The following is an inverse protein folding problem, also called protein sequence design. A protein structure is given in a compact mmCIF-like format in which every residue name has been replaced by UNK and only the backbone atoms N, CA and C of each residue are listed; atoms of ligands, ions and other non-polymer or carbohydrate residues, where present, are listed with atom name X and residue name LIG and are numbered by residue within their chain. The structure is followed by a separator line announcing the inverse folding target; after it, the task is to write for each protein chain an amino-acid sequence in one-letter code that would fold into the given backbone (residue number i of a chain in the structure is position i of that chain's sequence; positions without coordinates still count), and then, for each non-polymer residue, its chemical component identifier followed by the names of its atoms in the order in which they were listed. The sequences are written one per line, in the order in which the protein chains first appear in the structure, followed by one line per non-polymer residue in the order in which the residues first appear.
data_IF_634474010007
#
_entry.id   IF_634474010007
#
_cell.length_a   1.000
_cell.length_b   1.000
_cell.length_c   1.000
_cell.angle_alpha   90.00
_cell.angle_beta   90.00
_cell.angle_gamma   90.00
#
_symmetry.space_group_name_H-M   'P 1'
#
loop_
_entity.id
_entity.type
_entity.pdbx_description
1 polymer ?
#
# COMPACT_ATOMS: atom_id res chain seq x y z
N UNK A 1 41.15 17.45 5.15
CA UNK A 1 39.84 16.79 4.34
C UNK A 1 38.68 17.38 5.19
N UNK A 2 38.01 18.31 4.01
CA UNK A 2 36.45 18.43 4.88
C UNK A 2 35.33 17.53 4.82
N UNK A 3 35.00 17.27 6.27
CA UNK A 3 34.02 15.95 6.68
C UNK A 3 32.41 16.58 5.73
N UNK A 4 32.30 16.31 4.54
CA UNK A 4 31.02 16.43 3.96
C UNK A 4 30.28 15.48 5.03
N UNK A 5 29.48 16.05 6.16
CA UNK A 5 28.29 15.85 6.75
C UNK A 5 27.15 16.40 5.90
N UNK A 6 26.39 15.45 5.00
CA UNK A 6 25.38 15.52 4.16
C UNK A 6 24.39 15.50 5.51
N UNK A 7 23.78 17.18 6.17
CA UNK A 7 22.42 17.16 6.64
C UNK A 7 21.52 16.69 6.36
N UNK A 8 20.77 15.65 6.49
CA UNK A 8 19.52 15.08 6.55
C UNK A 8 18.44 16.26 6.93
N UNK A 9 18.25 17.18 6.35
CA UNK A 9 17.14 18.03 6.16
C UNK A 9 15.44 17.33 6.60
N UNK A 10 15.33 17.79 8.04
CA UNK A 10 13.89 17.02 7.72
C UNK A 10 12.79 17.20 6.96
N UNK A 11 12.19 16.00 6.13
CA UNK A 11 11.17 16.10 5.31
C UNK A 11 9.71 17.22 5.83
N UNK A 12 10.14 18.52 5.56
CA UNK A 12 8.89 19.01 5.35
C UNK A 12 8.02 18.64 4.85
N UNK A 13 6.83 18.68 5.32
CA UNK A 13 5.18 18.30 4.85
C UNK A 13 4.95 19.07 3.10
N UNK A 14 5.54 18.13 2.50
CA UNK A 14 5.80 18.92 0.96
C UNK A 14 4.67 18.99 0.44
N UNK A 15 3.56 19.36 -0.59
CA UNK A 15 2.60 18.69 -1.08
C UNK A 15 2.51 17.74 -1.61
N UNK A 16 2.05 16.73 -1.68
CA UNK A 16 1.49 15.34 -2.27
C UNK A 16 1.15 15.24 -3.26
N UNK A 17 0.82 17.07 -4.26
CA UNK A 17 1.34 17.13 -5.71
C UNK A 17 2.55 16.64 -6.37
N UNK A 18 3.42 16.46 -5.76
CA UNK A 18 5.33 16.59 -6.28
C UNK A 18 5.22 15.12 -6.34
N UNK A 19 4.55 14.27 -5.93
CA UNK A 19 4.79 12.70 -5.78
C UNK A 19 4.42 12.11 -6.84
N UNK A 20 5.18 11.40 -7.10
CA UNK A 20 4.67 10.41 -8.42
C UNK A 20 4.91 9.11 -8.01
N UNK A 21 4.68 8.18 -6.95
CA UNK A 21 4.49 7.06 -6.17
C UNK A 21 4.16 7.40 -4.81
N UNK A 22 3.32 6.89 -4.42
CA UNK A 22 2.41 7.08 -3.38
C UNK A 22 2.68 5.61 -2.47
N UNK A 23 2.80 5.37 -1.20
CA UNK A 23 2.66 4.26 -0.41
C UNK A 23 1.47 3.87 0.49
N UNK A 24 0.54 3.41 0.62
CA UNK A 24 -0.12 3.30 1.97
C UNK A 24 -0.27 1.91 2.78
N UNK A 25 0.43 2.33 4.05
CA UNK A 25 0.26 0.78 4.84
C UNK A 25 -1.34 1.38 5.68
N UNK A 26 -2.02 0.13 5.31
CA UNK A 26 -3.79 0.17 5.12
C UNK A 26 -3.66 -0.51 6.74
N UNK A 27 -4.07 0.52 7.69
CA UNK A 27 -5.11 -0.55 9.16
C UNK A 27 -6.36 -0.27 9.07
N UNK A 28 -7.29 -0.57 10.14
CA UNK A 28 -8.56 -0.60 10.26
C UNK A 28 -8.81 0.81 10.52
N UNK A 29 -8.37 1.82 11.28
CA UNK A 29 -8.74 3.43 11.23
C UNK A 29 -7.15 4.20 10.78
N UNK A 30 -6.35 3.73 10.93
CA UNK A 30 -5.41 4.46 10.71
C UNK A 30 -4.83 3.77 9.35
N UNK A 31 -4.09 5.25 8.67
CA UNK A 31 -3.22 4.96 7.53
C UNK A 31 -2.16 5.96 7.63
N UNK A 32 -0.91 4.99 7.16
CA UNK A 32 0.17 5.62 7.20
C UNK A 32 0.58 5.74 5.50
N UNK A 33 0.58 7.33 5.34
CA UNK A 33 1.27 7.39 3.93
C UNK A 33 2.35 7.62 3.61
N UNK A 34 3.09 7.41 2.82
CA UNK A 34 4.46 7.98 2.33
C UNK A 34 4.66 8.11 0.62
N UNK A 35 5.17 9.20 0.23
CA UNK A 35 5.41 9.36 -0.91
C UNK A 35 6.71 9.99 -1.65
N UNK A 36 6.76 9.83 -2.37
CA UNK A 36 8.25 9.81 -3.45
C UNK A 36 7.75 10.44 -4.75
N UNK A 37 9.05 11.73 -5.24
CA UNK A 37 9.15 12.28 -6.55
C UNK A 37 9.94 11.46 -7.56
N UNK A 38 9.94 11.88 -8.37
CA UNK A 38 10.63 11.37 -10.03
C UNK A 38 11.96 10.57 -9.35
N UNK A 39 12.78 11.20 -8.52
CA UNK A 39 13.88 10.44 -8.11
C UNK A 39 13.96 9.78 -6.92
N UNK A 40 12.80 9.24 -6.64
CA UNK A 40 12.64 8.61 -5.48
C UNK A 40 12.76 8.96 -4.55
N UNK A 41 13.07 10.30 -3.42
CA UNK A 41 13.26 10.54 -2.60
C UNK A 41 12.30 10.73 -1.82
N UNK A 42 12.07 10.47 -0.77
CA UNK A 42 10.82 11.15 -0.08
C UNK A 42 10.66 12.48 0.14
N UNK A 43 9.35 12.69 -0.50
CA UNK A 43 8.86 14.42 -0.21
C UNK A 43 7.48 14.23 0.18
N UNK A 44 6.87 12.98 0.66
CA UNK A 44 5.43 13.10 1.36
C UNK A 44 5.75 11.57 2.78
N UNK A 45 4.97 12.43 3.38
CA UNK A 45 4.43 11.73 4.78
C UNK A 45 3.56 12.26 5.72
N UNK A 46 2.35 11.16 5.92
CA UNK A 46 1.41 11.94 6.85
C UNK A 46 0.88 10.15 7.45
N UNK A 47 0.49 10.43 8.91
CA UNK A 47 -0.50 9.67 9.50
C UNK A 47 -1.98 10.39 9.40
N UNK A 48 -2.95 9.61 8.33
CA UNK A 48 -4.08 9.78 8.83
C UNK A 48 -5.04 8.72 9.41
N UNK A 49 -5.49 9.45 10.66
CA UNK A 49 -6.26 8.65 11.46
C UNK A 49 -8.04 8.26 11.44
N UNK A 50 -8.64 8.63 10.58
CA UNK A 50 -10.21 7.98 9.92
C UNK A 50 -10.03 7.63 8.55
N UNK A 51 -11.26 6.91 8.37
CA UNK A 51 -11.27 6.40 6.94
C UNK A 51 -11.85 7.11 5.66
N UNK A 52 -12.70 8.39 6.70
CA UNK A 52 -13.36 9.65 5.87
C UNK A 52 -12.52 10.25 5.64
N UNK A 53 -11.22 10.51 6.69
CA UNK A 53 -10.32 11.67 6.03
C UNK A 53 -8.79 11.47 5.47
N UNK A 54 -9.10 9.74 5.25
CA UNK A 54 -8.18 9.05 4.27
C UNK A 54 -8.84 9.00 2.57
N UNK A 55 -10.30 8.59 2.65
CA UNK A 55 -11.15 8.94 1.65
C UNK A 55 -10.81 10.24 0.93
N UNK A 56 -10.90 11.58 1.42
CA UNK A 56 -10.56 12.69 1.54
C UNK A 56 -9.55 12.87 0.75
N UNK A 57 -8.18 12.01 1.37
CA UNK A 57 -7.24 12.30 0.83
C UNK A 57 -7.19 11.60 -0.70
N UNK A 58 -7.74 10.42 -0.55
CA UNK A 58 -7.45 9.84 -2.07
C UNK A 58 -7.78 10.79 -3.25
N UNK A 59 -9.33 10.99 -3.12
CA UNK A 59 -9.73 11.81 -3.92
C UNK A 59 -8.99 13.26 -4.05
N UNK A 60 -7.62 13.56 -3.67
CA UNK A 60 -7.23 15.12 -3.63
C UNK A 60 -5.79 14.33 -4.75
N UNK A 61 -5.78 12.79 -4.73
CA UNK A 61 -4.67 12.58 -5.19
C UNK A 61 -4.63 13.17 -6.71
N UNK A 62 -3.30 13.90 -7.23
CA UNK A 62 -3.30 13.85 -8.90
C UNK A 62 -3.47 12.30 -9.92
N UNK A 63 -4.16 12.73 -10.70
CA UNK A 63 -4.63 11.74 -11.67
C UNK A 63 -2.75 11.20 -12.22
N UNK A 64 -2.64 9.91 -12.41
CA UNK A 64 -1.60 9.55 -12.55
C UNK A 64 -0.85 8.95 -11.87
N UNK A 65 -0.81 9.58 -10.62
CA UNK A 65 0.33 9.07 -9.90
C UNK A 65 -0.14 7.72 -9.26
N UNK A 66 0.97 6.91 -8.97
CA UNK A 66 1.16 5.32 -8.83
C UNK A 66 0.96 4.71 -7.56
N UNK A 67 -0.38 4.46 -6.95
CA UNK A 67 -0.50 3.77 -5.76
C UNK A 67 -0.13 2.62 -5.84
N UNK A 68 0.96 2.48 -4.15
CA UNK A 68 1.50 1.27 -3.72
C UNK A 68 0.37 1.03 -2.32
N UNK A 69 -0.12 -0.61 -2.07
CA UNK A 69 -0.47 -0.75 -1.29
C UNK A 69 -0.14 -2.56 -0.90
N UNK A 70 0.11 -3.00 0.34
CA UNK A 70 0.52 -4.51 0.33
C UNK A 70 -1.16 -5.24 0.66
N UNK A 71 -1.21 -6.40 0.60
CA UNK A 71 -2.28 -7.22 0.83
C UNK A 71 -2.67 -7.63 1.74
N UNK A 72 -4.04 -6.73 2.40
CA UNK A 72 -4.27 -6.18 3.37
C UNK A 72 -5.84 -6.19 2.97
N UNK A 73 -6.44 -6.12 4.46
CA UNK A 73 -7.67 -6.07 4.76
C UNK A 73 -8.29 -4.77 4.23
N UNK A 74 -8.85 -4.98 3.17
CA UNK A 74 -9.19 -3.26 2.65
C UNK A 74 -8.61 -2.79 1.21
N UNK A 75 -7.42 -3.46 1.10
CA UNK A 75 -6.72 -3.46 -0.04
C UNK A 75 -7.52 -3.23 -1.19
N UNK A 76 -8.17 -4.16 -1.79
CA UNK A 76 -8.69 -4.39 -2.67
C UNK A 76 -10.12 -3.58 -3.27
N UNK A 77 -10.38 -2.82 -1.72
CA UNK A 77 -11.45 -1.85 -2.20
C UNK A 77 -10.91 -0.69 -2.36
N UNK A 78 -9.72 -0.23 -2.10
CA UNK A 78 -9.05 1.15 -2.20
C UNK A 78 -8.30 0.83 -3.21
N UNK A 79 -7.86 0.28 -3.99
CA UNK A 79 -7.18 -0.22 -4.92
C UNK A 79 -8.50 -0.11 -6.35
N UNK A 80 -10.04 -0.59 -6.00
CA UNK A 80 -10.64 -0.37 -7.26
C UNK A 80 -11.04 0.74 -7.08
N UNK A 81 -11.35 2.07 -6.43
CA UNK A 81 -11.60 3.75 -6.06
C UNK A 81 -10.69 4.07 -6.43
N UNK A 82 -9.50 3.89 -6.55
CA UNK A 82 -8.42 4.72 -6.69
C UNK A 82 -8.16 3.90 -9.01
N UNK A 83 -8.68 3.16 -9.02
CA UNK A 83 -8.58 2.77 -10.42
C UNK A 83 -9.25 3.48 -11.37
N UNK A 84 -10.60 3.61 -10.40
CA UNK A 84 -11.96 4.17 -10.57
C UNK A 84 -11.83 6.28 -10.79
N UNK A 85 -10.30 6.62 -10.16
CA UNK A 85 -10.11 7.84 -10.04
C UNK A 85 -8.75 8.08 -11.06
N UNK A 86 -8.30 7.20 -11.84
CA UNK A 86 -7.47 7.16 -13.09
C UNK A 86 -6.06 7.00 -12.58
N UNK A 87 -6.03 6.61 -11.27
CA UNK A 87 -4.50 6.09 -10.71
C UNK A 87 -4.18 4.94 -11.39
N UNK A 88 -2.84 4.39 -11.11
CA UNK A 88 -2.38 3.17 -11.80
C UNK A 88 -1.94 2.84 -9.77
N UNK A 89 -2.84 1.36 -9.59
CA UNK A 89 -2.55 0.87 -8.41
C UNK A 89 -1.66 -0.35 -8.58
N UNK A 90 -0.39 -0.64 -7.42
CA UNK A 90 -0.05 -1.91 -7.40
C UNK A 90 0.14 -2.27 -6.19
N UNK A 91 -0.77 -3.60 -5.84
CA UNK A 91 -0.93 -4.33 -4.52
C UNK A 91 -0.24 -5.13 -4.64
N UNK A 92 1.43 -4.85 -3.91
CA UNK A 92 1.84 -5.92 -3.20
C UNK A 92 1.92 -6.50 -2.36
N UNK A 93 2.41 -8.25 -2.51
CA UNK A 93 2.40 -9.06 -1.54
C UNK A 93 2.94 -8.85 -0.03
N UNK A 94 2.16 -9.03 0.92
CA UNK A 94 2.70 -8.39 2.10
C UNK A 94 4.23 -9.28 2.38
N UNK A 95 3.98 -10.47 1.71
CA UNK A 95 5.46 -11.16 2.56
C UNK A 95 6.71 -10.82 1.79
N UNK A 96 6.42 -10.09 0.63
CA UNK A 96 7.42 -9.52 -0.41
C UNK A 96 8.10 -8.22 0.48
N UNK A 97 6.66 -7.10 0.99
CA UNK A 97 7.01 -6.43 1.48
C UNK A 97 7.84 -6.34 2.93
N UNK A 98 7.43 -7.32 3.49
CA UNK A 98 8.05 -7.24 4.96
C UNK A 98 10.03 -7.65 4.35
N UNK A 99 10.26 -8.32 3.65
CA UNK A 99 11.36 -8.21 3.46
C UNK A 99 12.07 -7.50 3.08
N UNK A 100 11.35 -5.86 2.91
CA UNK A 100 11.74 -4.64 2.36
C UNK A 100 12.15 -3.61 3.29
N UNK A 101 11.86 -4.52 4.90
CA UNK A 101 11.73 -3.38 6.38
C UNK A 101 12.90 -3.26 6.62
N UNK A 102 12.91 -1.82 7.02
CA UNK A 102 14.34 -1.48 7.93
C UNK A 102 13.64 -1.37 9.37
N UNK A 103 14.30 -1.55 10.03
CA UNK A 103 13.98 -1.79 11.56
C UNK A 103 13.11 -2.70 11.99
N UNK A 104 12.52 -2.07 13.29
CA UNK A 104 11.26 -2.63 14.10
C UNK A 104 9.74 -2.23 12.95
N UNK A 105 8.78 -3.16 13.47
CA UNK A 105 7.69 -3.47 12.91
C UNK A 105 6.57 -2.02 13.30
N UNK A 106 6.26 -1.02 12.61
CA UNK A 106 5.36 -0.38 12.54
C UNK A 106 5.07 0.52 11.24
N UNK A 107 3.94 1.55 11.67
CA UNK A 107 3.29 1.71 10.25
C UNK A 107 4.36 3.08 9.77
N UNK A 108 5.40 3.43 9.86
CA UNK A 108 6.39 4.39 9.18
C UNK A 108 6.50 3.16 8.20
N UNK A 109 8.01 2.33 9.12
CA UNK A 109 8.72 1.64 8.43
C UNK A 109 7.83 0.65 7.66
N UNK A 110 6.90 0.22 7.96
CA UNK A 110 5.92 -0.27 6.85
C UNK A 110 5.58 0.26 5.60
N UNK A 111 5.19 1.16 5.33
CA UNK A 111 5.27 2.23 4.44
C UNK A 111 6.20 2.59 3.87
N UNK A 112 7.24 2.89 4.47
CA UNK A 112 8.18 2.64 3.48
C UNK A 112 8.62 1.36 2.86
N UNK A 113 9.10 0.02 3.47
CA UNK A 113 8.60 -0.87 3.29
C UNK A 113 7.94 -1.27 1.47
N UNK A 114 6.83 -0.72 1.84
CA UNK A 114 6.13 -0.90 0.82
C UNK A 114 6.74 -0.06 -0.77
N UNK A 115 7.02 1.60 -0.21
CA UNK A 115 7.96 1.95 -1.55
C UNK A 115 9.12 1.46 -1.87
N UNK A 116 10.06 0.48 -1.02
CA UNK A 116 10.97 -0.07 -1.48
C UNK A 116 10.73 -1.76 -2.19
N UNK A 117 9.82 -2.11 -1.98
CA UNK A 117 9.47 -3.23 -2.59
C UNK A 117 8.51 -3.16 -3.97
N UNK A 118 7.66 -1.66 -3.91
CA UNK A 118 7.59 -1.38 -5.26
C UNK A 118 8.22 -0.93 -6.26
N UNK A 119 10.06 -0.54 -5.95
CA UNK A 119 11.14 -0.30 -6.83
C UNK A 119 11.37 -1.63 -7.62
N UNK A 120 11.09 -3.00 -6.88
CA UNK A 120 11.32 -4.06 -7.40
C UNK A 120 10.69 -4.70 -7.66
N UNK A 121 11.22 -4.91 -9.63
CA UNK A 121 10.74 -5.33 -10.39
C UNK A 121 10.18 -6.60 -10.60
N UNK A 122 10.95 -7.86 -9.87
CA UNK A 122 10.94 -8.64 -9.74
C UNK A 122 9.18 -9.63 -8.80
N UNK A 123 8.74 -8.18 -8.07
CA UNK A 123 7.76 -7.82 -7.59
C UNK A 123 6.03 -8.25 -8.50
N UNK A 124 5.48 -9.21 -8.59
CA UNK A 124 4.67 -9.28 -9.37
C UNK A 124 3.28 -8.77 -8.05
N UNK A 125 2.30 -8.00 -8.83
CA UNK A 125 1.44 -7.36 -8.49
C UNK A 125 -0.07 -8.59 -8.46
N UNK A 126 -0.32 -8.45 -7.24
CA UNK A 126 -1.68 -9.35 -7.27
C UNK A 126 -3.16 -8.18 -7.69
N UNK A 127 -3.37 -8.84 -8.59
CA UNK A 127 -4.29 -8.63 -9.28
C UNK A 127 -5.63 -7.60 -8.31
N UNK A 128 -6.14 -6.55 -8.95
CA UNK A 128 -7.33 -5.97 -8.40
C UNK A 128 -8.38 -6.89 -8.87
N UNK A 129 -9.29 -7.45 -8.00
CA UNK A 129 -10.32 -8.15 -8.31
C UNK A 129 -12.07 -7.48 -8.10
N UNK A 130 -12.73 -7.50 -9.15
CA UNK A 130 -14.14 -7.05 -8.89
C UNK A 130 -14.71 -7.49 -7.63
N UNK A 131 -15.96 -7.05 -7.04
CA UNK A 131 -16.58 -7.45 -6.01
C UNK A 131 -17.27 -8.86 -6.20
N UNK A 132 -17.99 -9.11 -7.73
CA UNK A 132 -18.56 -10.46 -8.26
C UNK A 132 -16.85 -11.48 -7.70
N UNK A 133 -16.10 -11.54 -8.12
CA UNK A 133 -14.72 -12.26 -8.15
C UNK A 133 -14.20 -12.68 -6.69
N UNK A 134 -14.34 -11.47 -5.62
CA UNK A 134 -13.83 -11.50 -4.65
C UNK A 134 -15.27 -12.27 -3.67
N UNK A 135 -16.54 -12.34 -4.18
CA UNK A 135 -17.37 -13.01 -3.64
C UNK A 135 -17.53 -14.87 -4.35
N UNK A 136 -17.27 -14.70 -5.52
CA UNK A 136 -16.96 -15.93 -6.04
C UNK A 136 -15.81 -17.28 -5.28
N UNK A 137 -14.57 -16.26 -4.77
CA UNK A 137 -13.62 -17.10 -4.15
C UNK A 137 -13.84 -16.62 -2.58
N UNK A 138 -14.48 -16.10 -1.83
CA UNK A 138 -15.34 -16.43 -0.84
C UNK A 138 -15.94 -17.72 -0.80
N UNK A 139 -17.03 -17.60 -1.75
CA UNK A 139 -17.90 -18.71 -2.10
C UNK A 139 -17.21 -20.46 -2.05
N UNK A 140 -16.24 -20.55 -3.12
CA UNK A 140 -15.06 -21.13 -3.00
C UNK A 140 -14.23 -22.08 -1.94
N UNK A 141 -14.04 -20.94 -0.85
CA UNK A 141 -13.41 -21.13 0.16
C UNK A 141 -14.50 -21.63 1.55
N UNK A 142 -15.17 -21.31 1.50
CA UNK A 142 -16.74 -21.75 2.13
C UNK A 142 -16.77 -23.19 1.80
N UNK A 143 -17.30 -23.63 0.39
CA UNK A 143 -17.27 -24.98 -0.03
C UNK A 143 -16.20 -25.69 0.48
N UNK A 144 -14.80 -25.21 0.10
CA UNK A 144 -13.40 -26.28 0.85
C UNK A 144 -13.19 -26.79 2.02
N UNK A 145 -14.06 -25.64 2.59
CA UNK A 145 -14.00 -25.37 4.17
C UNK A 145 -15.19 -26.85 4.77
N UNK A 146 -16.05 -26.69 4.16
CA UNK A 146 -17.44 -27.78 4.44
C UNK A 146 -16.63 -28.46 3.82
N UNK A 147 -16.06 -29.79 2.42
CA UNK A 147 -15.36 -30.63 2.37
C UNK A 147 -14.37 -31.13 3.00
N UNK A 148 -13.36 -30.07 3.52
CA UNK A 148 -12.43 -30.92 4.70
C UNK A 148 -12.84 -31.54 6.01
N UNK A 149 -14.28 -31.06 6.24
CA UNK A 149 -14.55 -30.79 7.84
C UNK A 149 -15.32 -32.15 7.28
N UNK A 150 -16.26 -32.33 6.12
CA UNK A 150 -16.73 -33.50 6.44
C UNK A 150 -16.10 -34.94 6.37
N UNK A 151 -15.12 -34.80 5.32
CA UNK A 151 -13.78 -35.53 4.96
C UNK A 151 -12.90 -36.06 6.29
N UNK A 152 -13.03 -35.02 7.09
CA UNK A 152 -11.82 -35.49 8.42
C UNK A 152 -11.74 -36.64 8.88
N UNK A 153 -11.26 -37.90 9.29
CA UNK A 153 -11.16 -38.61 9.85
C UNK A 153 -10.64 -38.64 10.89
N UNK A 154 -11.18 -38.55 12.34
CA UNK A 154 -10.88 -38.95 13.88
C UNK A 154 -9.35 -39.42 14.03
#
# INVERSE_FOLDING_TARGET
MKKHTTMNKPVSATDVSVCTTVAVDLAKKVFQVAGEDAQGQLAYEQRIKSREAFQVFLQKLPEGVTVLMETGPGAQAWARLLQAQGNPVRILPAQRVAEHRSGAKNDRNDAHAILRAGRDSSIASVPVKSVAALAMQAWHRVRRGYVRRRTAMG
#
